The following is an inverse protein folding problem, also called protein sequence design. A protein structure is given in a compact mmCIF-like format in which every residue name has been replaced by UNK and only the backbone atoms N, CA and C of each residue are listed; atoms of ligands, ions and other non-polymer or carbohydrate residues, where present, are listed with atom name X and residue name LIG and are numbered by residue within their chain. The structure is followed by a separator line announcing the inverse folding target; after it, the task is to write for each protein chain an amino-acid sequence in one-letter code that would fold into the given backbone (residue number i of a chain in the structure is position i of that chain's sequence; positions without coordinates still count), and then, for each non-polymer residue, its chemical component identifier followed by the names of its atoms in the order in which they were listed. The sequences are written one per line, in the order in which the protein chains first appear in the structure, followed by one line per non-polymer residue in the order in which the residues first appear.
data_IF_975856812798
#
_entry.id   IF_975856812798
#
_cell.length_a   1.000
_cell.length_b   1.000
_cell.length_c   1.000
_cell.angle_alpha   90.00
_cell.angle_beta   90.00
_cell.angle_gamma   90.00
#
_symmetry.space_group_name_H-M   'P 1'
#
loop_
_entity.id
_entity.type
_entity.pdbx_description
1 polymer ?
#
# COMPACT_ATOMS: atom_id res chain seq x y z
N UNK A 1 -3.10 -3.02 3.36
CA UNK A 1 -2.83 -1.89 4.02
C UNK A 1 -3.13 -1.16 2.67
N UNK A 2 -3.43 0.00 2.61
CA UNK A 2 -3.98 0.76 1.29
C UNK A 2 -3.38 2.67 1.90
N UNK A 3 -2.39 3.07 1.03
CA UNK A 3 -1.67 4.19 0.89
C UNK A 3 -2.30 4.75 0.22
N UNK A 4 -2.86 6.21 0.28
CA UNK A 4 -3.66 7.53 0.10
C UNK A 4 -2.83 8.04 -0.67
N UNK A 5 -2.09 8.43 -2.06
CA UNK A 5 -1.24 9.15 -2.77
C UNK A 5 -2.08 9.77 -3.55
N UNK A 6 -1.05 11.39 -3.36
CA UNK A 6 -2.38 12.46 -4.43
C UNK A 6 -0.54 13.06 -4.85
N UNK A 7 -0.77 13.57 -5.81
CA UNK A 7 0.19 14.48 -6.55
C UNK A 7 -0.29 15.52 -6.86
N UNK A 8 0.86 16.49 -6.36
CA UNK A 8 0.78 18.12 -6.43
C UNK A 8 1.75 18.98 -7.36
N UNK A 9 1.29 19.17 -8.46
CA UNK A 9 1.85 20.30 -9.66
C UNK A 9 2.64 21.42 -9.28
N UNK A 10 3.56 21.64 -9.08
CA UNK A 10 4.18 23.16 -7.89
C UNK A 10 4.64 23.81 -9.30
N UNK A 11 4.54 25.49 -9.15
CA UNK A 11 5.77 26.28 -9.79
C UNK A 11 7.01 25.86 -9.69
N UNK A 12 7.92 26.31 -11.12
CA UNK A 12 9.45 25.73 -10.42
C UNK A 12 9.91 26.88 -9.34
N UNK A 13 8.96 27.96 -9.09
CA UNK A 13 9.52 28.70 -7.87
C UNK A 13 9.01 27.82 -6.65
N UNK A 14 8.06 27.68 -6.27
CA UNK A 14 7.42 26.62 -5.34
C UNK A 14 7.79 25.61 -4.82
N UNK A 15 8.77 24.50 -6.19
CA UNK A 15 9.27 23.84 -6.15
C UNK A 15 11.03 24.09 -5.52
N UNK A 16 11.35 24.83 -5.89
CA UNK A 16 12.67 25.47 -5.58
C UNK A 16 12.51 25.69 -4.37
N UNK A 17 11.59 25.93 -3.87
CA UNK A 17 11.46 26.30 -2.03
C UNK A 17 11.32 25.40 -1.12
N UNK A 18 10.83 23.76 -1.80
CA UNK A 18 10.78 22.63 -0.84
C UNK A 18 11.58 21.31 -1.17
N UNK A 19 12.17 21.81 -2.81
CA UNK A 19 12.84 20.53 -3.20
C UNK A 19 14.10 19.78 -2.51
N UNK A 20 14.82 20.85 -1.45
CA UNK A 20 15.73 20.60 -0.34
C UNK A 20 15.30 19.96 1.05
N UNK A 21 14.00 19.99 1.32
CA UNK A 21 13.12 19.13 2.79
C UNK A 21 13.34 17.63 2.46
N UNK A 22 13.84 17.45 3.36
CA UNK A 22 13.43 15.76 3.70
C UNK A 22 12.08 15.17 3.47
N UNK A 23 12.07 14.05 3.54
CA UNK A 23 10.87 13.46 3.44
C UNK A 23 10.64 13.66 4.34
N UNK A 24 8.95 13.79 4.75
CA UNK A 24 8.25 14.19 5.95
C UNK A 24 7.52 13.25 6.20
N UNK A 25 7.58 12.58 7.73
CA UNK A 25 7.04 11.37 8.09
C UNK A 25 6.52 11.59 9.44
N UNK A 26 5.04 11.48 9.64
CA UNK A 26 4.25 11.36 11.30
C UNK A 26 4.00 10.30 11.34
N UNK A 27 4.45 10.11 12.30
CA UNK A 27 3.53 8.00 12.82
C UNK A 27 2.70 8.32 13.71
N UNK A 28 1.99 9.62 14.60
CA UNK A 28 0.71 9.60 15.06
C UNK A 28 -0.50 9.94 13.81
N UNK A 29 -0.56 10.34 12.88
CA UNK A 29 -1.18 10.54 11.52
C UNK A 29 -1.03 9.58 11.09
N UNK A 30 -0.01 9.88 10.36
CA UNK A 30 0.62 8.57 9.26
C UNK A 30 0.53 9.58 8.06
N UNK A 31 0.62 10.24 8.11
CA UNK A 31 1.04 11.60 7.18
C UNK A 31 2.08 11.27 6.62
N UNK A 32 2.77 11.67 5.39
CA UNK A 32 4.20 11.63 5.09
C UNK A 32 3.87 12.04 3.30
N UNK A 33 5.04 13.24 3.57
CA UNK A 33 5.47 13.77 2.04
C UNK A 33 6.81 13.75 1.92
N UNK A 34 6.74 13.71 0.28
CA UNK A 34 8.19 13.61 -0.58
C UNK A 34 8.68 14.93 -1.33
N UNK A 35 9.49 15.69 -0.81
CA UNK A 35 9.72 16.71 -1.53
C UNK A 35 9.14 16.66 -2.94
N UNK A 36 9.62 17.99 -3.61
CA UNK A 36 9.17 17.68 -5.43
C UNK A 36 10.16 17.26 -6.20
N UNK A 37 10.19 16.03 -6.84
CA UNK A 37 10.69 15.20 -7.90
C UNK A 37 11.39 16.91 -9.08
N UNK A 38 11.93 16.62 -9.86
CA UNK A 38 12.90 16.80 -10.87
C UNK A 38 11.60 17.82 -12.06
N UNK A 39 10.61 17.27 -11.68
CA UNK A 39 8.78 17.53 -12.47
C UNK A 39 8.04 18.55 -11.86
N UNK A 40 8.64 18.88 -11.04
CA UNK A 40 7.65 19.89 -9.68
C UNK A 40 6.80 19.26 -9.14
N UNK A 41 6.46 18.00 -8.71
CA UNK A 41 5.63 17.45 -8.58
C UNK A 41 6.64 16.91 -6.92
N UNK A 42 5.23 17.14 -5.87
CA UNK A 42 5.07 17.12 -4.91
C UNK A 42 4.48 15.84 -4.42
N UNK A 43 4.88 14.72 -3.86
CA UNK A 43 3.68 13.23 -3.25
C UNK A 43 3.14 13.43 -2.33
N UNK A 44 2.39 13.45 -1.47
CA UNK A 44 1.76 13.43 -0.11
C UNK A 44 1.10 11.82 -0.08
N UNK A 45 0.79 11.53 1.45
CA UNK A 45 -0.15 10.38 1.31
C UNK A 45 -0.14 10.16 2.96
N UNK A 46 -1.19 9.19 3.14
CA UNK A 46 -1.61 8.84 4.56
C UNK A 46 -1.38 7.46 4.58
N UNK A 47 -0.60 6.77 5.56
CA UNK A 47 -0.75 5.48 5.74
C UNK A 47 -1.63 5.16 7.08
N UNK A 48 -2.80 4.47 6.92
CA UNK A 48 -3.83 3.94 7.55
C UNK A 48 -4.14 2.39 7.59
N UNK A 49 -5.27 2.08 8.11
CA UNK A 49 -5.59 0.76 8.02
C UNK A 49 -5.87 0.57 6.33
N UNK A 50 -6.46 1.67 5.79
CA UNK A 50 -7.00 1.32 4.50
C UNK A 50 -8.19 0.60 4.03
N UNK A 51 -9.00 0.62 2.77
CA UNK A 51 -10.13 -0.28 1.96
C UNK A 51 -9.76 -1.07 1.51
N UNK A 52 -10.79 -2.40 1.95
CA UNK A 52 -11.17 -3.35 1.29
C UNK A 52 -11.76 -3.17 0.47
N UNK A 53 -12.10 -3.68 -1.39
CA UNK A 53 -13.30 -3.85 -1.69
C UNK A 53 -13.70 -5.73 -2.04
N UNK A 54 -15.12 -5.94 -0.94
CA UNK A 54 -15.07 -7.20 -1.23
C UNK A 54 -16.15 -7.47 -2.16
N UNK A 55 -15.68 -7.94 -2.76
CA UNK A 55 -17.04 -8.85 -3.92
C UNK A 55 -17.14 -10.17 -3.64
N UNK A 56 -18.73 -10.32 -4.08
CA UNK A 56 -18.37 -11.73 -4.29
C UNK A 56 -18.57 -12.87 -5.84
N UNK A 57 -17.46 -13.50 -5.86
CA UNK A 57 -17.27 -14.39 -7.47
C UNK A 57 -18.36 -14.87 -7.64
N UNK A 58 -18.30 -15.33 -8.64
CA UNK A 58 -20.04 -16.09 -9.18
C UNK A 58 -19.87 -17.58 -8.37
N UNK A 59 -18.65 -18.12 -8.46
CA UNK A 59 -18.52 -19.44 -8.15
C UNK A 59 -18.04 -19.40 -6.65
N UNK A 60 -18.21 -18.55 -6.09
CA UNK A 60 -17.73 -18.66 -4.26
C UNK A 60 -19.00 -17.97 -3.34
N UNK A 61 -18.97 -18.83 -2.15
CA UNK A 61 -19.62 -18.00 -1.08
C UNK A 61 -18.64 -17.20 -0.51
N UNK A 62 -17.61 -17.20 -0.63
CA UNK A 62 -16.92 -16.08 -0.02
C UNK A 62 -16.45 -15.06 -0.63
N UNK A 63 -16.38 -13.38 0.31
CA UNK A 63 -15.94 -12.52 -0.07
C UNK A 63 -14.04 -12.42 -0.14
N UNK A 64 -14.18 -11.62 -1.48
CA UNK A 64 -12.39 -11.51 -1.90
C UNK A 64 -12.11 -9.89 -1.94
N UNK A 65 -11.43 -9.30 -1.70
CA UNK A 65 -11.21 -8.26 -1.58
C UNK A 65 -10.49 -8.01 -2.84
N UNK A 66 -11.25 -7.41 -3.82
CA UNK A 66 -10.75 -7.40 -5.23
C UNK A 66 -10.03 -5.59 -5.68
N UNK A 67 -8.99 -5.56 -6.49
CA UNK A 67 -8.43 -4.34 -6.62
C UNK A 67 -9.81 -3.86 -7.71
N UNK A 68 -9.84 -2.79 -7.16
CA UNK A 68 -10.66 -1.66 -7.92
C UNK A 68 -9.11 -0.65 -9.16
N UNK A 69 -9.13 -0.67 -10.42
CA UNK A 69 -8.24 -0.23 -10.86
C UNK A 69 -8.47 0.28 -13.09
N UNK A 70 -7.37 1.21 -12.93
CA UNK A 70 -8.18 1.37 -14.61
C UNK A 70 -8.49 0.66 -15.30
N UNK A 71 -8.15 -0.60 -15.17
CA UNK A 71 -8.56 -1.90 -15.93
C UNK A 71 -9.94 -2.33 -15.66
N UNK A 72 -10.57 -2.42 -14.52
CA UNK A 72 -11.69 -2.17 -14.16
C UNK A 72 -13.32 -1.67 -13.68
N UNK A 73 -12.63 -0.12 -13.83
CA UNK A 73 -13.63 0.84 -13.81
C UNK A 73 -12.65 2.23 -13.96
N UNK A 74 -12.07 2.28 -15.09
CA UNK A 74 -12.07 3.04 -16.18
C UNK A 74 -10.95 4.89 -15.16
N UNK A 75 -11.36 5.67 -15.21
CA UNK A 75 -11.07 6.63 -14.85
C UNK A 75 -11.72 7.05 -13.17
N UNK A 76 -12.52 6.33 -13.24
CA UNK A 76 -12.91 6.02 -11.36
C UNK A 76 -11.85 4.96 -10.69
N UNK A 77 -11.12 3.95 -11.37
CA UNK A 77 -10.58 3.16 -10.74
C UNK A 77 -8.65 3.80 -9.80
N UNK A 78 -9.08 5.24 -10.18
CA UNK A 78 -7.65 5.59 -9.27
C UNK A 78 -8.29 6.64 -8.25
N UNK A 79 -9.71 7.01 -8.05
CA UNK A 79 -9.99 7.82 -7.38
C UNK A 79 -10.16 7.63 -5.78
N UNK A 80 -10.20 8.20 -5.16
CA UNK A 80 -9.74 8.29 -3.58
C UNK A 80 -11.40 8.87 -2.65
N UNK A 81 -11.62 8.42 -1.24
CA UNK A 81 -12.78 8.96 -0.94
C UNK A 81 -12.81 10.47 -0.55
N UNK A 82 -13.98 10.93 -0.56
CA UNK A 82 -13.83 12.94 -0.02
C UNK A 82 -12.98 12.89 1.13
N UNK A 83 -13.59 11.67 2.17
CA UNK A 83 -13.36 11.91 3.44
C UNK A 83 -11.55 12.07 3.68
N UNK A 84 -10.87 11.15 2.83
CA UNK A 84 -9.25 10.85 2.81
C UNK A 84 -9.28 12.18 2.03
N UNK A 85 -9.29 12.68 0.99
CA UNK A 85 -8.89 13.96 0.25
C UNK A 85 -8.82 15.01 1.45
N UNK A 86 -9.88 15.25 1.99
CA UNK A 86 -9.95 16.09 2.96
C UNK A 86 -8.69 16.07 4.31
N UNK A 87 -8.81 15.07 4.63
CA UNK A 87 -7.79 14.50 5.70
C UNK A 87 -6.03 15.04 5.06
N UNK A 88 -6.46 14.52 3.99
CA UNK A 88 -4.69 14.14 3.50
C UNK A 88 -4.33 16.19 3.30
N UNK A 89 -5.62 17.08 2.69
CA UNK A 89 -5.47 18.50 2.49
C UNK A 89 -5.29 19.49 3.93
N UNK A 90 -6.20 18.48 5.02
CA UNK A 90 -5.60 19.36 6.26
C UNK A 90 -4.11 19.05 6.62
N UNK A 91 -3.37 17.69 6.70
CA UNK A 91 -2.26 17.16 6.92
C UNK A 91 -1.31 18.05 6.37
N UNK A 92 -1.92 18.37 4.65
CA UNK A 92 -0.25 19.07 4.13
C UNK A 92 -0.86 20.74 4.25
N UNK A 93 -1.65 21.10 4.67
CA UNK A 93 -1.89 22.18 5.01
C UNK A 93 -1.18 22.63 6.66
N UNK A 94 -0.84 21.50 7.84
CA UNK A 94 0.60 21.46 8.69
C UNK A 94 1.30 22.07 8.41
N UNK A 95 1.95 21.18 7.36
CA UNK A 95 3.48 21.43 6.91
C UNK A 95 3.93 22.49 6.01
N UNK A 96 2.84 22.19 4.63
CA UNK A 96 3.16 23.34 3.80
C UNK A 96 1.85 24.38 3.98
N UNK A 97 1.68 25.35 4.53
CA UNK A 97 0.35 26.09 4.69
C UNK A 97 0.18 26.30 3.04
N UNK A 98 1.33 27.30 2.26
CA UNK A 98 0.73 27.81 1.11
C UNK A 98 0.32 26.66 0.24
N UNK A 99 0.37 25.57 0.32
CA UNK A 99 0.64 24.17 -0.66
C UNK A 99 -0.71 23.72 0.18
N UNK A 100 -1.05 23.69 1.15
CA UNK A 100 -2.30 23.20 1.68
C UNK A 100 -3.75 23.31 1.10
N UNK A 101 -4.12 25.07 0.55
CA UNK A 101 -5.39 25.57 0.01
C UNK A 101 -5.24 25.01 -1.30
N UNK A 102 -4.10 24.76 -2.41
CA UNK A 102 -3.91 24.41 -4.28
C UNK A 102 -4.79 23.36 -4.24
N UNK A 103 -5.67 22.99 -6.16
CA UNK A 103 -5.96 21.51 -5.92
C UNK A 103 -5.22 20.65 -6.02
N UNK A 104 -4.94 19.23 -6.23
CA UNK A 104 -4.70 18.22 -6.04
C UNK A 104 -4.30 18.35 -7.81
N UNK A 105 -3.37 18.00 -8.21
CA UNK A 105 -3.16 17.78 -9.83
C UNK A 105 -3.72 16.03 -9.92
N UNK A 106 -3.44 15.29 -9.03
CA UNK A 106 -4.09 13.74 -9.58
C UNK A 106 -4.36 12.92 -7.86
N UNK A 107 -5.38 12.22 -7.86
CA UNK A 107 -5.48 11.48 -6.75
C UNK A 107 -5.21 10.22 -7.22
N UNK A 108 -4.67 8.81 -6.10
CA UNK A 108 -4.91 7.88 -6.63
C UNK A 108 -4.67 6.53 -5.62
N UNK A 109 -5.61 5.40 -5.58
CA UNK A 109 -5.34 4.31 -4.37
C UNK A 109 -4.60 3.86 -5.06
N UNK A 110 -3.84 2.75 -4.27
CA UNK A 110 -2.38 1.98 -4.15
C UNK A 110 -2.57 0.69 -3.56
N UNK A 111 -2.93 -0.34 -4.40
CA UNK A 111 -2.95 -1.61 -4.13
C UNK A 111 -1.50 -2.67 -3.33
N UNK A 112 -2.36 -3.38 -2.79
CA UNK A 112 -1.15 -4.08 -1.61
C UNK A 112 -1.74 -5.37 -1.08
N UNK A 113 -0.95 -6.07 -1.28
CA UNK A 113 -1.78 -7.44 -0.14
C UNK A 113 -0.67 -7.54 1.08
N UNK A 114 -1.73 -8.21 2.34
CA UNK A 114 -0.75 -7.97 3.11
C UNK A 114 -0.75 -9.54 3.25
N UNK A 115 -0.18 -9.97 3.97
CA UNK A 115 -0.16 -11.40 5.37
C UNK A 115 -0.11 -10.96 6.50
N UNK A 116 -1.05 -12.26 7.17
CA UNK A 116 -1.33 -11.98 8.92
C UNK A 116 -0.05 -11.39 9.68
N UNK A 117 0.74 -11.44 9.22
CA UNK A 117 2.38 -11.62 10.01
C UNK A 117 3.59 -10.01 9.42
N UNK A 118 2.85 -9.70 8.20
CA UNK A 118 3.90 -8.47 7.50
C UNK A 118 5.13 -9.16 6.29
N UNK A 119 5.12 -10.53 6.72
CA UNK A 119 6.03 -11.21 5.94
C UNK A 119 5.35 -11.76 4.17
N UNK A 120 6.43 -11.85 3.52
CA UNK A 120 6.53 -12.20 1.85
C UNK A 120 5.96 -13.30 1.74
N UNK A 121 4.98 -14.39 0.91
CA UNK A 121 4.96 -15.36 0.65
C UNK A 121 5.51 -15.23 -0.57
N UNK A 122 7.01 -16.48 -0.39
CA UNK A 122 8.31 -16.73 -1.81
C UNK A 122 8.35 -18.23 -1.54
N UNK A 123 7.77 -18.93 -2.41
CA UNK A 123 8.24 -20.30 -2.02
C UNK A 123 7.12 -21.28 -3.45
N UNK A 124 7.60 -22.25 -3.43
CA UNK A 124 6.36 -23.30 -4.22
C UNK A 124 5.26 -23.49 -3.64
N UNK A 125 4.20 -23.53 -4.40
CA UNK A 125 2.87 -23.84 -3.98
C UNK A 125 2.92 -25.14 -3.73
N UNK A 126 2.06 -25.48 -2.26
CA UNK A 126 2.35 -27.17 -1.89
C UNK A 126 1.48 -27.83 -2.58
N UNK A 127 0.81 -28.01 -3.54
CA UNK A 127 -0.21 -28.85 -4.39
C UNK A 127 -0.36 -28.84 -5.57
N UNK A 128 0.34 -27.67 -6.13
CA UNK A 128 0.72 -27.24 -7.85
C UNK A 128 2.76 -27.45 -8.13
N UNK A 129 2.16 -28.40 -8.73
CA UNK A 129 4.06 -29.07 -9.10
C UNK A 129 4.47 -27.69 -10.31
N UNK A 130 5.44 -26.89 -9.96
CA UNK A 130 5.92 -25.61 -11.10
C UNK A 130 5.26 -24.48 -11.07
N UNK A 131 4.48 -24.21 -10.15
CA UNK A 131 4.28 -23.06 -9.51
C UNK A 131 5.23 -22.47 -8.08
N UNK A 132 5.33 -21.28 -8.10
CA UNK A 132 5.74 -20.27 -7.52
C UNK A 132 4.98 -19.25 -6.89
N UNK A 133 5.21 -18.61 -5.77
CA UNK A 133 4.34 -17.61 -5.60
C UNK A 133 5.34 -16.88 -4.68
N UNK A 134 5.28 -15.46 -5.28
CA UNK A 134 6.12 -14.21 -4.94
C UNK A 134 5.24 -13.21 -4.80
N UNK A 135 4.69 -12.94 -3.83
CA UNK A 135 3.24 -12.05 -3.47
C UNK A 135 3.51 -11.69 -2.07
N UNK A 136 2.04 -10.98 -1.28
CA UNK A 136 1.94 -10.81 -0.31
C UNK A 136 3.18 -9.48 0.28
N UNK A 137 3.31 -8.40 -0.64
CA UNK A 137 4.50 -7.40 -0.28
C UNK A 137 4.28 -6.37 1.08
N UNK A 138 2.95 -6.64 1.42
CA UNK A 138 2.26 -5.95 2.96
C UNK A 138 2.95 -4.70 3.06
N UNK A 139 2.85 -3.80 1.99
CA UNK A 139 3.24 -2.26 2.05
C UNK A 139 4.26 -2.44 2.01
N UNK A 140 5.60 -2.67 1.97
CA UNK A 140 7.22 -2.55 2.16
C UNK A 140 7.72 -3.22 1.60
N UNK A 141 7.32 -3.75 0.58
CA UNK A 141 8.45 -4.71 -0.31
C UNK A 141 9.57 -3.72 -1.63
N UNK A 142 8.39 -2.66 -1.81
CA UNK A 142 9.38 -1.53 -2.54
C UNK A 142 10.13 -1.12 -2.79
N UNK A 143 11.26 -0.85 -0.78
CA UNK A 143 12.58 -0.64 -0.37
C UNK A 143 13.17 -1.96 -0.83
N UNK A 144 12.67 -3.16 -1.05
CA UNK A 144 13.63 -4.13 -1.70
C UNK A 144 13.65 -4.81 -2.88
N UNK A 145 12.80 -3.76 -3.76
CA UNK A 145 13.04 -3.92 -5.32
C UNK A 145 14.37 -4.74 -5.86
N UNK A 146 15.49 -4.02 -5.51
CA UNK A 146 16.81 -4.37 -5.84
C UNK A 146 17.43 -5.65 -5.28
N UNK A 147 16.87 -6.10 -4.34
CA UNK A 147 17.20 -7.36 -3.82
C UNK A 147 16.12 -8.59 -3.68
N UNK A 148 14.54 -8.23 -3.50
CA UNK A 148 13.34 -9.34 -3.94
C UNK A 148 13.45 -10.47 -4.91
N UNK A 149 13.75 -9.86 -5.90
CA UNK A 149 14.31 -11.34 -7.05
C UNK A 149 15.16 -12.04 -6.94
N UNK A 150 16.13 -11.76 -5.95
CA UNK A 150 17.49 -12.99 -5.84
C UNK A 150 16.29 -14.06 -4.98
N UNK A 151 16.29 -13.71 -4.13
CA UNK A 151 14.71 -14.30 -3.56
C UNK A 151 14.09 -15.32 -4.41
N UNK A 152 13.02 -14.77 -4.85
CA UNK A 152 12.48 -15.78 -5.85
C UNK A 152 13.30 -16.69 -6.80
N UNK A 153 14.30 -15.81 -7.45
CA UNK A 153 15.07 -17.28 -7.95
C UNK A 153 15.52 -18.25 -7.15
N UNK A 154 16.19 -18.06 -5.59
CA UNK A 154 17.01 -19.56 -5.27
C UNK A 154 15.58 -20.06 -5.05
N UNK A 155 14.12 -19.44 -4.53
CA UNK A 155 13.05 -20.29 -4.79
C UNK A 155 12.38 -20.83 -5.81
N UNK A 156 12.41 -20.86 -6.81
CA UNK A 156 12.93 -21.78 -8.45
C UNK A 156 13.97 -22.68 -8.28
N UNK A 157 15.01 -22.22 -8.11
CA UNK A 157 16.17 -23.28 -7.87
C UNK A 157 16.28 -24.14 -6.92
N UNK A 158 15.12 -23.70 -5.88
CA UNK A 158 15.29 -24.53 -5.04
C UNK A 158 16.44 -24.83 -3.74
N UNK A 159 17.46 -23.70 -3.67
CA UNK A 159 18.46 -23.39 -3.49
C UNK A 159 18.30 -21.91 -2.36
N UNK A 160 17.15 -21.82 -1.83
CA UNK A 160 16.55 -20.99 -1.51
C UNK A 160 16.96 -21.35 0.90
N UNK A 161 17.36 -20.92 1.35
CA UNK A 161 17.84 -20.92 2.66
C UNK A 161 16.82 -21.29 3.42
N UNK A 162 16.81 -23.01 3.96
CA UNK A 162 16.06 -23.50 5.12
C UNK A 162 14.70 -22.41 6.15
N UNK A 163 15.65 -21.27 6.80
CA UNK A 163 14.89 -20.72 7.73
C UNK A 163 13.79 -19.61 6.58
N UNK A 164 14.76 -19.04 5.84
CA UNK A 164 13.67 -18.13 4.23
C UNK A 164 12.55 -19.14 4.09
N UNK A 165 12.79 -20.51 3.49
CA UNK A 165 11.63 -20.90 3.02
C UNK A 165 10.44 -21.23 4.17
N UNK A 166 11.09 -21.53 5.15
CA UNK A 166 10.26 -21.76 6.28
C UNK A 166 9.22 -20.54 6.55
N UNK A 167 9.80 -18.91 6.63
CA UNK A 167 9.74 -17.60 6.65
C UNK A 167 8.46 -17.29 6.11
N UNK A 168 8.76 -17.47 4.63
CA UNK A 168 7.75 -17.26 3.40
C UNK A 168 7.18 -18.54 2.90
N UNK A 169 6.98 -19.22 3.45
CA UNK A 169 5.97 -20.13 3.02
C UNK A 169 4.36 -19.63 3.13
N UNK A 170 3.54 -20.30 1.86
CA UNK A 170 2.02 -19.78 2.32
C UNK A 170 1.22 -20.38 3.15
N UNK A 171 1.85 -21.75 3.48
CA UNK A 171 1.19 -22.50 4.67
C UNK A 171 1.82 -22.14 5.89
N UNK A 172 2.63 -20.99 6.26
CA UNK A 172 3.30 -21.23 7.43
C UNK A 172 2.32 -20.52 9.05
N UNK A 173 2.54 -21.15 10.41
CA UNK A 173 2.04 -20.96 11.35
C UNK A 173 2.10 -19.42 11.46
N UNK A 174 0.81 -18.80 12.00
CA UNK A 174 0.97 -17.50 11.90
C UNK A 174 0.74 -17.42 13.64
N UNK A 175 1.49 -17.06 14.63
CA UNK A 175 1.55 -17.91 16.20
C UNK A 175 0.34 -16.97 16.21
N UNK A 176 -0.67 -17.87 17.26
CA UNK A 176 -1.73 -17.68 17.85
C UNK A 176 -1.95 -16.85 18.80
N UNK A 177 -2.44 -15.69 18.63
CA UNK A 177 -1.85 -14.39 19.78
C UNK A 177 -0.83 -13.99 19.46
N UNK A 178 -0.44 -13.32 18.32
CA UNK A 178 0.54 -12.31 18.32
C UNK A 178 0.05 -10.95 18.07
N UNK A 179 1.00 -9.71 18.96
CA UNK A 179 0.62 -8.33 18.98
C UNK A 179 -0.04 -7.86 17.92
N UNK A 180 0.60 -8.65 16.69
CA UNK A 180 0.22 -7.98 15.35
C UNK A 180 -1.51 -8.45 14.45
N UNK A 181 -1.63 -9.52 15.34
CA UNK A 181 -2.74 -10.10 15.03
C UNK A 181 -4.00 -9.36 15.48
N UNK A 182 -3.51 -9.00 16.60
CA UNK A 182 -4.62 -8.05 17.39
C UNK A 182 -4.59 -6.53 16.82
N UNK A 183 -2.81 -6.15 16.37
CA UNK A 183 -3.00 -4.84 15.81
C UNK A 183 -3.76 -4.66 14.60
N UNK A 184 -3.70 -6.01 13.47
CA UNK A 184 -4.35 -5.92 12.62
C UNK A 184 -5.91 -6.31 12.29
N UNK A 185 -6.49 -7.22 13.70
CA UNK A 185 -7.95 -7.13 13.63
C UNK A 185 -7.97 -5.97 14.22
N UNK A 186 -7.42 -5.00 14.70
CA UNK A 186 -7.69 -3.29 15.40
C UNK A 186 -7.72 -2.49 14.13
N UNK A 187 -6.99 -2.74 13.71
CA UNK A 187 -7.22 -2.37 12.19
C UNK A 187 -8.12 -2.41 11.35
N UNK A 188 -8.64 -3.23 11.65
CA UNK A 188 -9.31 -3.85 10.84
C UNK A 188 -10.84 -3.58 11.36
N UNK A 189 -11.09 -3.11 12.88
CA UNK A 189 -12.44 -2.63 13.15
C UNK A 189 -12.15 -1.30 12.59
N UNK A 190 -11.26 -0.38 13.15
CA UNK A 190 -11.40 1.06 12.50
C UNK A 190 -11.50 0.94 10.75
N UNK A 191 -11.49 -0.10 10.00
CA UNK A 191 -11.66 0.50 8.36
C UNK A 191 -13.20 0.79 8.07
N UNK A 192 -13.01 2.11 7.94
CA UNK A 192 -14.65 2.02 7.06
C UNK A 192 -14.97 1.62 5.82
N UNK A 193 -15.75 0.38 6.27
CA UNK A 193 -16.42 -0.11 4.58
C UNK A 193 -16.88 1.02 4.29
N UNK A 194 -15.81 1.69 3.47
CA UNK A 194 -16.91 2.85 2.15
C UNK A 194 -17.09 1.12 1.15
N UNK A 195 -18.27 0.92 1.28
CA UNK A 195 -18.61 0.66 -0.23
C UNK A 195 -18.37 1.74 -1.36
N UNK A 196 -18.00 1.54 -2.47
CA UNK A 196 -17.36 2.37 -3.31
C UNK A 196 -18.34 2.41 -4.06
N UNK A 197 -19.54 3.26 -3.68
CA UNK A 197 -20.96 3.38 -4.57
C UNK A 197 -21.51 4.23 -4.66
N UNK A 198 -20.49 5.56 -4.21
CA UNK A 198 -20.64 7.11 -4.79
C UNK A 198 -19.02 7.52 -5.35
#
# INVERSE_FOLDING_TARGET
MWERQQVRLLTPEEAKRYRACPVYLDFHTGFYAFPPNRDNILKCAVHSGGFTRKIKPLNSDVHISTPRTVATDGDDGLRIPKSALNGLRASLARIYPDLGRKPFSSTRLCWYTDSPDDNWIIGTHPSITNLVLATSGSGHAFKFLPVIGRLVADAIEGTLALELVRKFASRREHGAGSVKRERQEQKNRGKEYIELNE
#
